data_IF_704373653328
#
_entry.id   IF_704373653328
#
_cell.length_a   1.000
_cell.length_b   1.000
_cell.length_c   1.000
_cell.angle_alpha   90.00
_cell.angle_beta   90.00
_cell.angle_gamma   90.00
#
_symmetry.space_group_name_H-M   'P 1'
#
loop_
_entity.id
_entity.type
_entity.pdbx_description
1 polymer ?
#
# COMPACT_ATOMS: atom_id res chain seq x y z
N UNK A 1 11.41 15.69 -26.44
CA UNK A 1 12.94 16.25 -25.97
C UNK A 1 13.37 16.12 -25.03
N UNK A 2 14.01 15.64 -24.03
CA UNK A 2 14.31 15.56 -23.23
C UNK A 2 14.89 16.54 -22.37
N UNK A 3 14.87 17.43 -21.18
CA UNK A 3 15.27 18.93 -21.00
C UNK A 3 16.89 18.58 -20.54
N UNK A 4 17.40 19.98 -20.82
CA UNK A 4 19.09 19.65 -20.87
C UNK A 4 19.40 18.93 -19.72
N UNK A 5 20.60 18.01 -19.93
CA UNK A 5 21.41 17.66 -19.10
C UNK A 5 20.30 16.09 -18.66
N UNK A 6 19.68 15.89 -19.85
CA UNK A 6 18.86 14.35 -19.20
C UNK A 6 19.10 14.20 -20.32
N UNK A 7 19.07 12.16 -20.68
CA UNK A 7 18.77 11.49 -21.96
C UNK A 7 17.25 11.04 -22.13
N UNK A 8 16.77 11.26 -23.35
CA UNK A 8 15.55 10.25 -23.55
C UNK A 8 15.90 9.12 -23.40
N UNK A 9 14.60 8.24 -22.77
CA UNK A 9 14.49 7.13 -22.57
C UNK A 9 14.79 6.15 -23.58
N UNK A 10 14.71 6.41 -25.04
CA UNK A 10 15.61 5.98 -26.39
C UNK A 10 16.30 6.09 -26.67
N UNK A 11 17.63 7.35 -25.83
CA UNK A 11 18.65 6.99 -26.22
C UNK A 11 19.40 6.39 -25.19
N UNK A 12 18.74 5.67 -23.78
CA UNK A 12 19.56 4.87 -23.33
C UNK A 12 19.37 3.22 -23.41
N UNK A 13 18.22 2.87 -24.03
CA UNK A 13 17.68 1.60 -24.55
C UNK A 13 19.42 0.99 -24.74
N UNK A 14 19.72 0.04 -24.80
CA UNK A 14 20.70 -0.72 -25.31
C UNK A 14 20.24 -2.04 -26.16
N UNK A 15 21.22 -2.96 -26.30
CA UNK A 15 21.47 -4.22 -27.03
C UNK A 15 20.86 -5.08 -25.72
N UNK A 16 20.13 -5.89 -26.01
CA UNK A 16 19.68 -6.97 -24.62
C UNK A 16 21.18 -7.68 -24.59
N UNK A 17 20.88 -7.61 -22.85
CA UNK A 17 22.31 -8.05 -22.34
C UNK A 17 22.03 -9.20 -21.71
N UNK A 18 23.03 -10.55 -21.52
CA UNK A 18 22.62 -11.42 -20.83
C UNK A 18 22.44 -10.73 -18.80
N UNK A 19 21.55 -12.05 -18.39
CA UNK A 19 21.64 -11.71 -17.03
C UNK A 19 22.19 -12.01 -16.40
N UNK A 20 22.52 -10.58 -15.49
CA UNK A 20 24.36 -10.74 -14.52
C UNK A 20 23.71 -11.01 -13.18
N UNK A 21 24.06 -12.83 -12.79
CA UNK A 21 24.01 -13.01 -11.30
C UNK A 21 24.49 -11.86 -10.25
N UNK A 22 23.40 -11.63 -9.46
CA UNK A 22 23.36 -10.40 -8.23
C UNK A 22 23.57 -10.80 -7.04
N UNK A 23 23.62 -10.80 -5.72
CA UNK A 23 23.78 -10.78 -4.07
C UNK A 23 21.96 -10.75 -4.14
N UNK A 24 21.42 -11.57 -3.66
CA UNK A 24 19.80 -10.73 -3.63
C UNK A 24 19.79 -9.72 -2.27
N UNK A 25 20.63 -9.70 -1.30
CA UNK A 25 20.88 -8.23 -0.72
C UNK A 25 21.30 -7.40 -1.42
N UNK A 26 22.36 -7.18 -2.60
CA UNK A 26 22.40 -6.14 -3.48
C UNK A 26 21.82 -5.07 -3.15
N UNK A 27 21.58 -3.59 -3.42
CA UNK A 27 20.67 -2.95 -3.29
C UNK A 27 20.26 -3.01 -4.95
N UNK A 28 19.36 -2.78 -5.24
CA UNK A 28 18.39 -2.56 -6.22
C UNK A 28 17.61 -1.16 -6.55
N UNK A 29 17.20 -0.35 -5.37
CA UNK A 29 16.65 1.16 -5.91
C UNK A 29 16.20 1.50 -4.33
N UNK A 30 16.52 2.55 -4.46
CA UNK A 30 16.32 3.86 -3.63
C UNK A 30 14.92 4.65 -3.20
N UNK A 31 14.23 4.79 -2.67
CA UNK A 31 13.01 5.56 -2.76
C UNK A 31 13.38 6.70 -1.20
N UNK A 32 12.70 7.95 -1.54
CA UNK A 32 12.42 9.20 -0.75
C UNK A 32 11.40 9.65 0.18
N UNK A 33 11.98 9.58 1.68
CA UNK A 33 10.21 9.55 2.04
C UNK A 33 10.20 11.23 2.41
N UNK A 34 9.35 11.95 2.44
CA UNK A 34 9.46 13.45 2.98
C UNK A 34 9.17 13.90 4.00
N UNK A 35 9.78 12.69 5.30
CA UNK A 35 9.76 12.50 6.38
C UNK A 35 9.08 13.55 7.32
N UNK A 36 8.00 13.74 8.09
CA UNK A 36 7.53 14.84 8.63
C UNK A 36 8.35 15.74 9.57
N UNK A 37 9.92 15.22 9.53
CA UNK A 37 10.31 16.52 10.72
C UNK A 37 11.58 17.42 10.03
N UNK A 38 11.66 16.88 8.66
CA UNK A 38 13.19 17.71 7.89
C UNK A 38 13.21 17.03 6.27
N UNK A 39 14.70 16.89 6.18
CA UNK A 39 15.33 16.41 5.39
C UNK A 39 14.34 14.80 4.75
N UNK A 40 13.91 15.00 3.42
CA UNK A 40 13.77 13.73 2.62
C UNK A 40 14.74 12.28 3.30
N UNK A 41 14.40 11.29 3.72
CA UNK A 41 14.80 10.29 3.91
C UNK A 41 15.03 8.77 2.77
N UNK A 42 16.12 8.62 2.21
CA UNK A 42 16.65 7.39 1.56
C UNK A 42 16.31 6.15 1.91
N UNK A 43 15.31 5.42 1.53
CA UNK A 43 14.82 3.84 1.86
C UNK A 43 15.61 3.14 0.88
N UNK A 44 16.63 2.62 1.33
CA UNK A 44 17.66 1.51 -0.15
C UNK A 44 16.46 -0.06 0.29
N UNK A 45 16.32 -0.44 -0.89
CA UNK A 45 15.56 -1.52 -1.23
C UNK A 45 16.76 -2.84 -2.17
N UNK A 46 16.83 -3.73 -1.05
CA UNK A 46 17.58 -5.06 -2.19
C UNK A 46 16.81 -5.94 -2.98
N UNK A 47 17.31 -6.25 -3.97
CA UNK A 47 16.51 -7.36 -4.57
C UNK A 47 15.15 -8.32 -3.99
N UNK A 48 16.58 -9.14 -3.07
CA UNK A 48 15.31 -9.61 -2.04
C UNK A 48 14.40 -9.05 -1.32
N UNK A 49 14.38 -7.95 -0.68
CA UNK A 49 13.09 -6.97 -0.48
C UNK A 49 11.93 -6.93 -1.21
N UNK A 50 12.22 -6.95 -3.10
CA UNK A 50 11.17 -6.63 -3.76
C UNK A 50 10.83 -7.82 -4.18
N UNK A 51 11.65 -8.76 -4.44
CA UNK A 51 10.86 -9.89 -4.91
C UNK A 51 9.83 -11.15 -3.24
N UNK A 52 10.48 -10.50 -2.49
CA UNK A 52 9.95 -11.32 -1.45
C UNK A 52 8.76 -10.51 -0.85
N UNK A 53 8.42 -9.23 -1.13
CA UNK A 53 7.14 -8.28 -1.00
C UNK A 53 6.30 -8.81 -2.33
N UNK A 54 6.57 -8.88 -3.98
CA UNK A 54 5.90 -8.87 -4.90
C UNK A 54 4.92 -10.16 -4.70
N UNK A 55 5.99 -11.02 -3.94
CA UNK A 55 4.76 -12.62 -3.74
C UNK A 55 4.24 -12.73 -2.89
N UNK A 56 4.69 -11.82 -1.59
CA UNK A 56 3.62 -12.08 -0.79
C UNK A 56 2.55 -11.02 -1.06
N UNK A 57 2.47 -9.94 -1.67
CA UNK A 57 1.49 -9.36 -2.04
C UNK A 57 0.40 -9.62 -2.65
N UNK A 58 1.24 -10.33 -4.03
CA UNK A 58 0.54 -11.46 -5.33
C UNK A 58 -0.45 -12.96 -4.49
N UNK A 59 -0.25 -12.83 -3.52
CA UNK A 59 -1.28 -14.10 -2.73
C UNK A 59 -2.42 -13.62 -2.77
N UNK A 60 -3.43 -14.76 -2.48
CA UNK A 60 -4.82 -14.58 -3.05
C UNK A 60 -5.19 -13.84 -1.99
N UNK A 61 -4.94 -13.42 -0.52
CA UNK A 61 -5.05 -12.83 0.45
C UNK A 61 -4.48 -11.62 0.55
N UNK A 62 -3.86 -11.39 -0.69
CA UNK A 62 -3.06 -10.13 -1.05
C UNK A 62 -3.72 -9.16 -1.92
N UNK A 63 -3.43 -8.80 -3.72
CA UNK A 63 -3.58 -8.43 -4.27
C UNK A 63 -4.39 -9.32 -5.27
N UNK A 64 -3.99 -11.01 -5.23
CA UNK A 64 -4.65 -11.65 -5.78
C UNK A 64 -4.16 -12.06 -7.50
N UNK A 65 -3.13 -11.17 -7.78
CA UNK A 65 -2.32 -11.10 -8.65
C UNK A 65 -1.86 -11.82 -9.78
N UNK A 66 -2.45 -12.07 -10.66
CA UNK A 66 -1.88 -13.95 -11.60
C UNK A 66 -1.70 -13.16 -13.15
N UNK A 67 -1.27 -14.26 -13.98
CA UNK A 67 -0.42 -13.92 -15.51
C UNK A 67 -1.52 -13.29 -16.28
N UNK A 68 -3.34 -13.20 -15.88
CA UNK A 68 -4.56 -12.85 -16.46
C UNK A 68 -4.72 -11.70 -16.31
N UNK A 69 -4.16 -11.18 -15.25
CA UNK A 69 -4.82 -9.82 -15.08
C UNK A 69 -3.83 -8.95 -15.84
N UNK A 70 -4.81 -7.66 -16.19
CA UNK A 70 -4.21 -6.55 -16.96
C UNK A 70 -3.98 -5.63 -15.95
N UNK A 71 -3.20 -5.16 -15.31
CA UNK A 71 -2.48 -4.12 -14.19
C UNK A 71 -2.61 -3.02 -14.59
N UNK A 72 -3.49 -1.83 -14.16
CA UNK A 72 -3.27 -0.21 -14.02
C UNK A 72 -2.88 0.81 -13.28
N UNK A 73 -1.82 0.95 -12.51
CA UNK A 73 -1.30 1.17 -11.24
C UNK A 73 -1.43 2.85 -11.77
N UNK A 74 -2.23 3.68 -11.22
CA UNK A 74 -2.49 4.94 -11.35
C UNK A 74 -1.84 5.54 -10.01
N UNK A 75 -1.28 5.12 -9.65
CA UNK A 75 0.27 5.27 -8.27
C UNK A 75 1.07 5.78 -8.99
N UNK A 76 2.00 7.00 -9.13
CA UNK A 76 2.92 7.20 -9.57
C UNK A 76 4.01 6.78 -9.38
N UNK A 77 5.09 6.55 -10.31
CA UNK A 77 6.21 5.36 -10.05
C UNK A 77 7.21 6.11 -9.51
N UNK A 78 7.19 7.29 -8.82
CA UNK A 78 8.11 8.07 -8.16
C UNK A 78 7.33 8.06 -6.10
N UNK A 79 6.72 6.83 -6.05
CA UNK A 79 5.88 7.07 -4.92
C UNK A 79 6.13 5.74 -4.60
N UNK A 80 7.16 4.92 -3.96
CA UNK A 80 7.36 3.49 -3.76
C UNK A 80 7.35 2.56 -4.65
N UNK A 81 7.88 3.34 -6.01
CA UNK A 81 7.72 2.77 -7.34
C UNK A 81 6.39 2.18 -7.63
N UNK A 82 5.50 3.23 -7.44
CA UNK A 82 3.99 2.26 -7.80
C UNK A 82 3.30 1.92 -7.11
N UNK A 83 3.63 1.57 -5.61
CA UNK A 83 3.63 0.50 -4.42
C UNK A 83 3.82 -0.78 -4.71
N UNK A 84 5.14 -0.42 -5.92
CA UNK A 84 5.46 -2.22 -6.28
C UNK A 84 5.11 -2.86 -7.14
N UNK A 85 3.70 -2.23 -8.06
CA UNK A 85 2.61 -3.03 -8.96
C UNK A 85 3.49 -3.45 -9.89
N UNK A 86 4.38 -2.53 -10.44
CA UNK A 86 5.33 -3.10 -11.86
C UNK A 86 6.41 -4.26 -11.09
N UNK A 87 6.70 -4.59 -10.08
CA UNK A 87 7.53 -5.62 -10.33
C UNK A 87 6.82 -7.00 -10.32
N UNK A 88 5.55 -7.02 -8.99
CA UNK A 88 4.54 -7.79 -8.84
C UNK A 88 3.95 -8.17 -10.15
N UNK A 89 3.47 -7.57 -10.92
CA UNK A 89 2.73 -7.85 -12.47
C UNK A 89 4.02 -8.30 -13.35
N UNK A 90 5.08 -7.61 -13.13
CA UNK A 90 6.06 -8.58 -14.11
C UNK A 90 6.91 -9.85 -13.07
N UNK A 91 6.58 -10.39 -12.15
CA UNK A 91 6.87 -11.20 -11.45
C UNK A 91 5.54 -12.77 -11.92
N UNK A 92 4.70 -12.11 -11.98
CA UNK A 92 3.39 -13.08 -12.45
C UNK A 92 3.04 -13.11 -13.83
N UNK A 93 3.57 -12.37 -14.71
CA UNK A 93 3.41 -12.36 -16.17
C UNK A 93 2.29 -11.67 -16.99
N UNK A 94 1.80 -11.00 -15.30
CA UNK A 94 0.50 -9.94 -16.03
C UNK A 94 0.71 -8.65 -17.09
N UNK A 95 -0.17 -8.44 -17.86
CA UNK A 95 0.03 -7.19 -18.75
C UNK A 95 -0.22 -6.26 -17.71
N UNK A 96 0.52 -5.10 -18.33
CA UNK A 96 0.55 -3.62 -17.94
C UNK A 96 0.28 -2.76 -18.41
N UNK A 97 -0.36 -1.31 -17.60
CA UNK A 97 -0.97 -0.39 -18.50
C UNK A 97 -0.86 0.19 -17.93
N UNK A 98 0.25 1.46 -18.16
CA UNK A 98 0.87 2.66 -17.77
C UNK A 98 0.09 4.12 -18.27
N UNK A 99 -0.73 4.32 -17.38
CA UNK A 99 -1.78 5.54 -17.80
C UNK A 99 -0.97 6.94 -18.10
N UNK A 100 0.22 7.18 -18.31
CA UNK A 100 0.96 8.33 -18.27
C UNK A 100 0.09 9.55 -17.23
N UNK A 101 0.31 10.78 -18.08
CA UNK A 101 -0.34 12.12 -17.09
C UNK A 101 -1.71 12.16 -17.06
N UNK A 102 -2.24 11.42 -17.63
CA UNK A 102 -3.93 11.64 -17.86
C UNK A 102 -4.70 10.50 -16.70
N UNK A 103 -4.87 11.66 -15.40
CA UNK A 103 -5.19 10.47 -14.58
C UNK A 103 -6.95 11.05 -14.06
N UNK A 104 -7.67 12.22 -14.87
CA UNK A 104 -8.77 12.40 -15.10
C UNK A 104 -9.96 11.23 -15.40
N UNK A 105 -11.19 11.02 -15.08
CA UNK A 105 -11.87 9.53 -15.22
C UNK A 105 -12.20 9.72 -16.13
N UNK A 106 -12.16 10.45 -17.71
CA UNK A 106 -12.68 9.91 -18.76
C UNK A 106 -11.42 9.48 -19.55
N UNK A 107 -10.48 10.22 -19.08
CA UNK A 107 -8.98 8.93 -19.86
C UNK A 107 -8.87 7.85 -19.07
N UNK A 108 -9.35 7.72 -17.21
CA UNK A 108 -8.89 6.33 -17.15
C UNK A 108 -10.22 5.23 -17.42
N UNK A 109 -11.08 5.62 -17.83
CA UNK A 109 -12.44 4.71 -18.41
C UNK A 109 -12.08 4.31 -19.80
N UNK A 110 -11.59 4.84 -20.54
CA UNK A 110 -11.21 4.70 -22.03
C UNK A 110 -10.03 3.88 -21.70
N UNK A 111 -9.30 3.65 -20.78
CA UNK A 111 -7.65 3.06 -20.60
C UNK A 111 -8.36 1.51 -19.83
N UNK A 112 -9.23 1.76 -19.00
CA UNK A 112 -10.09 0.42 -18.53
C UNK A 112 -10.96 -0.25 -19.63
N UNK A 113 -11.53 0.51 -20.28
CA UNK A 113 -12.39 -0.57 -21.40
C UNK A 113 -11.31 -0.94 -22.85
N UNK A 114 -10.47 0.43 -23.04
CA UNK A 114 -9.38 0.00 -24.02
C UNK A 114 -8.46 -1.11 -23.68
N UNK A 115 -8.05 -1.51 -22.94
CA UNK A 115 -7.03 -2.21 -22.62
C UNK A 115 -7.35 -3.33 -21.79
N UNK A 116 -8.35 -3.35 -21.35
CA UNK A 116 -9.59 -4.77 -20.56
C UNK A 116 -8.95 -4.99 -19.38
N UNK A 117 -8.55 -3.51 -18.15
CA UNK A 117 -7.71 -3.32 -17.55
C UNK A 117 -8.71 -4.31 -16.66
N UNK A 118 -8.06 -5.20 -15.40
CA UNK A 118 -8.81 -6.06 -14.83
C UNK A 118 -8.70 -5.82 -13.28
N UNK A 119 -7.60 -4.75 -12.76
CA UNK A 119 -6.71 -4.75 -11.47
C UNK A 119 -6.35 -3.12 -11.52
N UNK A 120 -6.72 -2.92 -10.43
CA UNK A 120 -6.06 -1.09 -9.94
C UNK A 120 -5.94 -1.16 -9.11
N UNK A 121 -4.66 0.39 -8.69
CA UNK A 121 -4.32 0.16 -7.09
C UNK A 121 -4.15 2.24 -7.37
N UNK A 122 -4.71 3.05 -6.41
CA UNK A 122 -4.30 3.92 -6.34
C UNK A 122 -5.50 4.55 -4.97
N UNK A 123 -5.57 6.51 -4.90
CA UNK A 123 -5.60 7.27 -3.37
C UNK A 123 -7.34 7.28 -3.62
N UNK A 124 -8.26 7.35 -2.32
CA UNK A 124 -9.35 7.36 -2.20
C UNK A 124 -9.78 8.64 -3.11
N UNK A 125 -8.97 9.80 -3.42
CA UNK A 125 -9.73 10.79 -3.85
C UNK A 125 -9.76 11.00 -5.52
N UNK A 126 -8.79 9.71 -6.54
CA UNK A 126 -9.21 9.15 -7.86
C UNK A 126 -10.23 8.55 -7.67
N UNK A 127 -10.42 7.68 -6.92
CA UNK A 127 -11.23 6.97 -6.96
C UNK A 127 -13.23 6.95 -6.66
N UNK A 128 -13.08 8.28 -6.02
CA UNK A 128 -14.01 9.11 -5.67
C UNK A 128 -14.83 9.85 -7.12
N UNK A 129 -13.71 10.81 -7.88
CA UNK A 129 -13.56 11.20 -8.75
C UNK A 129 -14.34 10.34 -10.14
N UNK A 130 -13.61 8.99 -10.04
CA UNK A 130 -13.78 8.07 -11.13
C UNK A 130 -15.46 7.61 -10.71
N UNK A 131 -15.71 7.18 -9.46
CA UNK A 131 -17.05 7.06 -8.86
C UNK A 131 -18.36 7.48 -9.65
N UNK A 132 -17.91 9.05 -9.36
CA UNK A 132 -18.97 10.14 -9.47
C UNK A 132 -19.31 10.28 -10.86
N UNK A 133 -18.29 10.18 -11.80
CA UNK A 133 -18.14 10.53 -13.57
C UNK A 133 -18.59 8.58 -13.96
N UNK A 134 -18.53 7.33 -13.32
CA UNK A 134 -19.33 6.52 -13.66
C UNK A 134 -21.00 6.50 -13.02
N UNK A 135 -21.31 6.98 -12.17
CA UNK A 135 -22.42 7.57 -12.14
C UNK A 135 -23.36 8.51 -12.36
N UNK A 136 -22.78 9.62 -12.89
CA UNK A 136 -23.24 10.20 -13.61
C UNK A 136 -23.27 10.42 -15.39
N UNK A 137 -22.44 9.56 -15.52
CA UNK A 137 -22.48 8.94 -17.29
C UNK A 137 -23.14 7.50 -17.41
N UNK A 138 -23.98 7.19 -16.74
CA UNK A 138 -24.11 5.71 -16.42
C UNK A 138 -23.25 4.61 -16.72
N UNK A 139 -21.92 4.73 -17.29
CA UNK A 139 -20.98 4.27 -17.72
C UNK A 139 -20.86 2.95 -16.88
N UNK A 140 -20.66 1.74 -17.28
CA UNK A 140 -20.08 0.40 -16.35
C UNK A 140 -18.48 -0.08 -16.85
N UNK A 141 -17.95 -0.27 -15.89
CA UNK A 141 -16.51 -0.99 -16.31
C UNK A 141 -16.88 -2.28 -16.46
N UNK A 142 -16.40 -2.65 -17.56
CA UNK A 142 -16.72 -4.09 -18.19
C UNK A 142 -15.93 -5.47 -17.63
N UNK A 143 -14.46 -5.04 -17.34
CA UNK A 143 -13.59 -6.01 -17.14
C UNK A 143 -12.83 -5.69 -15.78
N UNK A 144 -12.83 -4.71 -15.46
CA UNK A 144 -12.47 -4.11 -13.85
C UNK A 144 -13.36 -5.14 -12.65
N UNK A 145 -12.11 -5.69 -11.96
CA UNK A 145 -12.56 -6.83 -10.72
C UNK A 145 -11.95 -6.47 -9.52
N UNK A 146 -11.27 -5.95 -9.43
CA UNK A 146 -10.50 -5.55 -7.94
C UNK A 146 -9.95 -4.00 -8.36
N UNK A 147 -10.13 -3.50 -6.91
CA UNK A 147 -9.32 -2.07 -6.65
C UNK A 147 -8.97 -1.88 -5.78
N UNK A 148 -7.42 -1.58 -5.43
CA UNK A 148 -6.79 -1.92 -4.21
C UNK A 148 -6.79 0.13 -3.73
N UNK A 149 -7.12 0.51 -2.45
CA UNK A 149 -7.01 1.56 -1.83
C UNK A 149 -5.51 2.01 -0.76
N UNK A 150 -5.32 2.61 -1.19
CA UNK A 150 -4.34 3.02 -0.25
C UNK A 150 -3.93 4.24 -0.08
N UNK A 151 -2.74 4.71 0.83
CA UNK A 151 -2.22 5.99 1.22
C UNK A 151 -3.08 6.46 2.24
N UNK A 152 -4.43 6.61 2.58
CA UNK A 152 -5.23 7.01 3.28
C UNK A 152 -6.51 5.68 3.53
N UNK A 153 -6.79 6.00 4.72
CA UNK A 153 -8.43 5.09 4.70
C UNK A 153 -9.25 5.57 3.77
N UNK A 154 -9.86 4.03 3.28
CA UNK A 154 -10.84 4.27 2.16
C UNK A 154 -12.50 4.40 2.95
N UNK A 155 -12.70 5.45 2.63
CA UNK A 155 -14.39 5.72 3.12
C UNK A 155 -15.38 5.11 2.87
N UNK A 156 -16.43 4.53 4.23
CA UNK A 156 -17.35 3.35 3.89
C UNK A 156 -18.02 2.90 2.80
N UNK A 157 -18.66 4.31 2.33
CA UNK A 157 -19.04 5.24 0.69
C UNK A 157 -18.64 4.70 -0.19
N UNK A 158 -17.21 4.86 -0.59
CA UNK A 158 -16.57 4.73 -1.21
C UNK A 158 -16.67 2.72 -1.97
N UNK A 159 -16.55 2.36 -0.78
CA UNK A 159 -16.23 0.27 -0.83
C UNK A 159 -17.59 0.33 -1.26
N UNK A 160 -18.91 1.03 -0.87
CA UNK A 160 -19.95 0.40 -1.35
C UNK A 160 -20.29 1.17 -2.49
N UNK A 161 -19.85 2.28 -3.00
CA UNK A 161 -20.14 1.94 -4.81
C UNK A 161 -19.32 1.20 -5.52
N UNK A 162 -18.42 0.61 -5.50
CA UNK A 162 -17.85 0.11 -6.22
C UNK A 162 -18.13 -1.39 -6.06
N UNK A 163 -18.67 -2.18 -4.69
CA UNK A 163 -18.91 -2.91 -5.04
C UNK A 163 -20.44 -3.47 -5.68
N UNK A 164 -20.86 -2.34 -5.50
CA UNK A 164 -22.55 -2.20 -6.18
C UNK A 164 -22.17 -2.18 -7.54
N UNK A 165 -21.28 -1.84 -8.35
CA UNK A 165 -20.86 -1.92 -9.69
C UNK A 165 -20.00 -3.80 -9.74
N UNK A 166 -20.01 -4.52 -8.63
CA UNK A 166 -19.61 -5.08 -9.14
C UNK A 166 -17.78 -5.71 -9.02
N UNK A 167 -17.50 -4.63 -8.32
CA UNK A 167 -15.50 -4.50 -8.56
C UNK A 167 -15.48 -4.21 -6.59
N UNK A 168 -14.72 -6.03 -6.63
CA UNK A 168 -14.15 -5.84 -5.02
C UNK A 168 -12.86 -4.56 -4.59
N UNK A 169 -12.87 -4.10 -3.25
CA UNK A 169 -12.23 -3.42 -3.19
C UNK A 169 -11.62 -3.43 -1.73
N UNK A 170 -10.23 -3.61 -1.92
CA UNK A 170 -9.08 -3.57 -0.58
C UNK A 170 -8.61 -2.89 -0.09
N UNK A 171 -8.52 -2.48 0.85
CA UNK A 171 -7.85 -1.50 1.64
C UNK A 171 -6.21 -1.88 1.61
N UNK A 172 -5.04 -1.62 1.23
CA UNK A 172 -3.76 -1.71 1.91
C UNK A 172 -2.87 -0.60 2.59
N UNK A 173 -2.24 -1.12 3.65
CA UNK A 173 -1.51 0.01 4.30
C UNK A 173 -0.21 -0.65 4.47
N UNK A 174 1.29 0.63 4.00
CA UNK A 174 2.26 0.33 4.20
C UNK A 174 2.51 1.80 3.86
N UNK A 175 4.30 2.14 4.25
CA UNK A 175 5.08 2.77 3.82
C UNK A 175 6.20 2.64 2.71
N UNK A 176 6.76 3.80 2.61
CA UNK A 176 8.25 3.70 1.56
C UNK A 176 9.46 2.61 2.27
N UNK A 177 9.68 3.25 3.96
CA UNK A 177 9.97 1.69 4.40
C UNK A 177 9.44 0.37 4.77
N UNK A 178 8.65 0.49 3.92
CA UNK A 178 8.29 -1.59 4.31
C UNK A 178 8.03 -1.87 2.43
N UNK A 179 8.57 -1.15 1.55
CA UNK A 179 8.07 -1.40 0.03
C UNK A 179 7.58 -2.20 -0.89
N UNK A 180 5.24 -1.35 -0.71
CA UNK A 180 5.13 -1.01 0.92
C UNK A 180 4.15 -1.60 1.58
N UNK A 181 3.59 -2.38 1.25
CA UNK A 181 2.95 -2.99 1.49
C UNK A 181 2.97 -4.25 2.37
N UNK A 182 2.48 -3.97 3.95
CA UNK A 182 2.65 -4.50 5.16
C UNK A 182 1.38 -5.51 5.58
N UNK A 183 -0.11 -4.73 5.31
CA UNK A 183 -1.48 -4.84 5.56
C UNK A 183 -2.67 -4.79 4.40
N UNK A 184 -2.95 -5.85 4.01
CA UNK A 184 -4.01 -5.99 3.15
C UNK A 184 -5.78 -6.24 4.05
N UNK A 185 -6.57 -5.56 3.48
CA UNK A 185 -7.56 -5.98 3.60
C UNK A 185 -8.40 -6.91 3.32
N UNK A 186 -8.95 -7.89 3.63
CA UNK A 186 -10.26 -9.50 3.42
C UNK A 186 -10.72 -9.88 4.27
N UNK A 187 -11.63 -10.36 4.30
CA UNK A 187 -12.61 -11.08 4.98
C UNK A 187 -12.52 -12.65 5.66
N UNK A 188 -11.89 -13.10 6.75
CA UNK A 188 -11.57 -14.37 6.94
C UNK A 188 -12.64 -15.25 6.51
N UNK A 189 -12.58 -16.53 6.18
CA UNK A 189 -13.54 -17.29 5.51
C UNK A 189 -14.98 -17.25 6.95
N UNK A 190 -14.21 -17.64 8.44
CA UNK A 190 -15.57 -18.18 9.12
C UNK A 190 -16.47 -16.18 9.41
N UNK A 191 -16.03 -15.17 9.08
CA UNK A 191 -16.65 -14.41 8.97
C UNK A 191 -17.31 -14.05 7.78
N UNK A 192 -17.16 -14.57 6.52
CA UNK A 192 -18.09 -14.45 5.46
C UNK A 192 -19.85 -14.55 5.39
N UNK A 193 -20.62 -15.50 6.79
CA UNK A 193 -21.18 -15.69 7.13
C UNK A 193 -21.86 -14.43 7.64
N UNK A 194 -21.12 -13.56 8.08
CA UNK A 194 -21.90 -12.16 8.49
C UNK A 194 -22.66 -11.77 7.94
N UNK A 195 -23.27 -10.52 8.23
CA UNK A 195 -24.16 -9.44 7.18
C UNK A 195 -23.45 -8.36 6.84
N UNK A 196 -23.95 -8.23 5.82
CA UNK A 196 -22.99 -7.49 4.61
C UNK A 196 -22.74 -5.71 5.59
N UNK A 197 -23.53 -5.73 6.26
CA UNK A 197 -23.44 -4.22 7.26
C UNK A 197 -22.15 -4.58 8.11
N UNK A 198 -22.21 -5.79 8.66
CA UNK A 198 -20.67 -6.03 9.53
C UNK A 198 -19.78 -6.38 8.35
N UNK A 199 -19.32 -6.99 7.83
CA UNK A 199 -18.47 -7.32 6.42
C UNK A 199 -18.12 -6.28 6.03
N UNK A 200 -19.07 -5.16 5.73
CA UNK A 200 -18.84 -3.56 5.31
C UNK A 200 -17.62 -3.07 6.61
N UNK A 201 -18.22 -3.08 7.66
CA UNK A 201 -17.33 -2.33 8.84
C UNK A 201 -16.14 -3.16 9.10
N UNK A 202 -15.74 -4.16 8.83
CA UNK A 202 -14.74 -4.91 8.59
C UNK A 202 -13.68 -4.21 7.13
N UNK A 203 -14.40 -4.35 6.19
CA UNK A 203 -13.67 -3.76 5.04
C UNK A 203 -13.24 -2.41 4.94
N UNK A 204 -14.00 -1.38 5.90
CA UNK A 204 -14.03 -0.72 5.96
C UNK A 204 -12.14 -0.05 7.32
N UNK A 205 -12.02 -1.07 7.75
CA UNK A 205 -10.95 -1.17 8.50
C UNK A 205 -9.52 -1.29 7.71
N UNK A 206 -8.30 -1.29 8.21
CA UNK A 206 -7.07 -1.33 7.78
C UNK A 206 -6.58 -2.62 7.14
N UNK A 207 -6.73 -3.38 7.91
CA UNK A 207 -6.64 -4.83 7.37
C UNK A 207 -5.68 -5.90 8.61
N UNK A 208 -5.28 -7.03 7.98
CA UNK A 208 -4.67 -8.19 8.41
C UNK A 208 -2.95 -8.04 7.96
N UNK A 209 -2.09 -8.35 8.72
CA UNK A 209 -0.68 -8.67 8.22
C UNK A 209 -0.48 -9.40 7.09
N UNK A 210 0.19 -9.05 6.20
CA UNK A 210 0.48 -10.20 5.38
C UNK A 210 1.36 -11.27 5.21
N UNK A 211 1.22 -12.24 4.80
CA UNK A 211 2.92 -13.20 5.77
C UNK A 211 3.79 -12.50 5.22
N UNK A 212 4.03 -13.11 6.10
CA UNK A 212 6.00 -12.71 6.69
C UNK A 212 6.35 -11.36 7.08
N UNK A 213 5.00 -10.41 7.70
CA UNK A 213 5.13 -9.57 7.84
C UNK A 213 4.60 -9.92 10.09
N UNK A 214 5.48 -9.59 10.85
CA UNK A 214 5.05 -9.34 12.15
C UNK A 214 5.18 -8.00 12.44
N UNK A 215 3.68 -7.66 13.33
CA UNK A 215 2.87 -6.76 13.42
C UNK A 215 2.57 -6.74 15.10
N UNK A 216 2.57 -5.65 15.08
CA UNK A 216 2.40 -5.22 16.98
C UNK A 216 1.92 -3.75 16.95
N UNK A 217 1.17 -3.97 17.62
CA UNK A 217 0.69 -2.60 18.25
C UNK A 217 0.65 -2.16 19.92
N UNK A 218 1.53 -1.35 20.02
CA UNK A 218 2.62 -1.61 21.08
C UNK A 218 2.23 -0.17 21.84
N UNK A 219 2.33 0.40 23.47
CA UNK A 219 2.38 1.39 24.40
C UNK A 219 3.90 1.57 24.14
N UNK A 220 3.79 3.02 24.87
CA UNK A 220 5.08 3.62 24.64
C UNK A 220 6.33 2.99 25.44
N UNK A 221 6.23 1.49 26.43
CA UNK A 221 6.95 1.06 26.43
C UNK A 221 7.15 -0.23 25.83
N UNK A 222 6.50 -0.19 24.46
CA UNK A 222 6.79 -1.13 23.84
C UNK A 222 6.49 -2.40 23.86
N UNK A 223 5.02 -2.63 25.26
CA UNK A 223 4.30 -3.70 25.57
C UNK A 223 3.47 -3.68 24.13
N UNK A 224 3.09 -5.11 23.93
CA UNK A 224 1.63 -4.93 22.96
C UNK A 224 0.18 -4.59 23.80
N UNK A 225 -0.98 -3.96 23.22
CA UNK A 225 -1.57 -3.31 23.94
C UNK A 225 -3.22 -4.45 23.76
N UNK A 226 -4.26 -4.48 24.38
CA UNK A 226 -4.97 -5.30 23.90
C UNK A 226 -5.71 -5.55 23.09
N UNK A 227 -6.26 -6.76 22.08
CA UNK A 227 -6.94 -6.75 21.40
C UNK A 227 -8.43 -6.51 21.45
N UNK A 228 -8.60 -5.45 21.95
CA UNK A 228 -9.80 -5.38 22.49
C UNK A 228 -10.76 -4.26 21.27
N UNK A 229 -10.20 -3.96 20.19
CA UNK A 229 -10.77 -2.77 19.40
C UNK A 229 -10.54 -1.16 19.49
N UNK A 230 -10.23 -1.21 21.02
CA UNK A 230 -10.25 0.17 21.69
C UNK A 230 -8.78 0.26 21.96
N UNK A 231 -8.03 0.31 22.84
CA UNK A 231 -6.55 0.43 23.10
C UNK A 231 -5.48 0.67 21.93
N UNK A 232 -5.69 1.87 22.26
CA UNK A 232 -4.39 2.63 21.14
C UNK A 232 -3.02 2.31 21.20
N UNK A 233 -2.08 2.68 20.29
CA UNK A 233 -1.11 1.97 20.26
C UNK A 233 0.06 2.49 18.94
N UNK A 234 1.59 2.60 19.05
CA UNK A 234 1.99 2.63 17.99
C UNK A 234 2.31 1.06 16.93
N UNK A 235 1.97 1.39 15.68
CA UNK A 235 1.77 -0.29 14.68
C UNK A 235 3.50 -0.01 14.55
N UNK A 236 3.70 -1.42 14.99
CA UNK A 236 5.25 -1.34 14.98
C UNK A 236 5.78 -3.18 14.40
N UNK A 237 6.47 -2.98 12.98
CA UNK A 237 6.58 -3.67 12.15
C UNK A 237 7.74 -4.28 12.24
N UNK A 238 8.10 -5.64 11.47
CA UNK A 238 9.31 -6.24 11.67
C UNK A 238 8.82 -7.18 9.93
N UNK A 239 9.52 -7.36 9.52
CA UNK A 239 10.17 -8.64 8.09
C UNK A 239 10.92 -8.25 7.31
N UNK A 240 10.88 -9.40 5.87
CA UNK A 240 12.21 -9.58 5.19
C UNK A 240 12.16 -8.12 4.23
N UNK A 241 11.14 -7.54 3.82
CA UNK A 241 11.21 -6.47 3.26
C UNK A 241 10.88 -5.03 4.19
N UNK A 242 10.73 -4.98 4.99
CA UNK A 242 10.81 -4.04 6.08
C UNK A 242 12.08 -3.33 5.65
N UNK A 243 12.69 -2.12 6.37
CA UNK A 243 14.27 -0.89 6.16
C UNK A 243 15.09 -1.95 7.31
N UNK A 244 15.77 -1.72 7.09
CA UNK A 244 16.80 -1.82 8.35
C UNK A 244 17.59 -0.33 8.54
N UNK A 245 16.72 0.44 8.01
CA UNK A 245 17.64 2.24 8.53
C UNK A 245 17.43 3.18 6.95
N UNK A 246 17.70 3.88 7.40
CA UNK A 246 17.60 5.23 6.32
C UNK A 246 19.27 5.48 6.01
N UNK A 247 19.33 5.26 4.28
CA UNK A 247 20.70 5.69 3.58
C UNK A 247 21.30 6.88 4.27
N UNK A 248 22.68 6.51 4.88
CA UNK A 248 23.66 8.21 5.13
C UNK A 248 22.70 8.50 6.52
N UNK A 249 22.11 8.22 7.19
CA UNK A 249 21.14 8.53 8.39
C UNK A 249 21.42 7.75 9.41
N UNK A 250 22.69 7.84 10.32
CA UNK A 250 22.53 6.83 11.46
C UNK A 250 21.44 7.56 12.96
N UNK A 251 21.18 8.58 12.88
CA UNK A 251 20.45 9.02 13.89
C UNK A 251 18.78 8.66 13.70
N UNK A 252 18.20 9.13 12.14
CA UNK A 252 17.04 8.41 11.75
C UNK A 252 16.65 6.95 12.14
N UNK A 253 17.78 6.15 11.88
CA UNK A 253 18.07 4.87 11.51
C UNK A 253 17.77 4.38 13.65
N UNK A 254 18.56 4.94 13.94
CA UNK A 254 18.07 4.45 15.59
C UNK A 254 16.94 4.88 16.35
N UNK A 255 16.49 6.20 15.73
CA UNK A 255 15.15 6.30 16.62
C UNK A 255 13.95 5.53 15.88
N UNK A 256 14.10 4.99 14.70
CA UNK A 256 12.93 4.08 13.63
C UNK A 256 13.26 3.02 14.30
N UNK A 257 14.18 2.48 14.96
CA UNK A 257 14.25 1.00 15.45
C UNK A 257 14.01 0.86 17.14
N UNK A 258 13.06 -0.58 17.33
CA UNK A 258 13.07 -0.81 18.38
C UNK A 258 13.98 -1.74 18.97
N UNK A 259 14.55 -2.07 20.17
CA UNK A 259 16.09 -2.70 20.67
C UNK A 259 15.91 -4.45 20.06
N UNK A 260 14.55 -4.54 19.91
CA UNK A 260 14.53 -5.63 19.32
C UNK A 260 13.95 -6.29 17.94
N UNK A 261 14.45 -4.57 17.05
CA UNK A 261 14.48 -4.59 15.93
C UNK A 261 13.12 -4.61 14.97
N UNK A 262 11.88 -4.09 15.67
CA UNK A 262 10.82 -3.57 15.15
C UNK A 262 11.33 -2.30 14.47
N UNK A 263 10.71 -1.95 13.44
CA UNK A 263 10.45 -0.68 12.54
C UNK A 263 9.15 0.09 13.24
N UNK A 264 9.44 1.12 13.58
CA UNK A 264 8.26 2.25 14.41
C UNK A 264 7.91 2.60 13.39
N UNK A 265 6.33 2.74 13.00
CA UNK A 265 5.57 3.81 12.09
C UNK A 265 5.42 5.20 12.29
N UNK A 266 4.99 5.47 13.85
CA UNK A 266 4.65 6.46 13.99
C UNK A 266 3.14 6.56 13.46
N UNK A 267 2.81 5.48 12.86
CA UNK A 267 0.85 5.68 12.93
C UNK A 267 0.73 4.70 14.45
N UNK A 268 -0.62 5.29 14.97
CA UNK A 268 -1.33 4.75 15.63
C UNK A 268 -2.56 4.02 15.63
N UNK A 269 -2.78 2.95 15.94
CA UNK A 269 -3.85 1.79 15.87
C UNK A 269 -4.24 1.39 16.42
N UNK A 270 -5.65 1.03 16.77
CA UNK A 270 -6.07 -0.18 17.51
C UNK A 270 -6.46 -1.27 16.34
N UNK A 271 -6.76 -2.83 17.40
CA UNK A 271 -6.58 -3.95 17.17
C UNK A 271 -7.15 -4.57 17.25
N UNK A 272 -8.09 -5.49 16.98
CA UNK A 272 -9.49 -6.25 17.39
C UNK A 272 -8.65 -7.86 17.57
N UNK A 273 -10.10 -8.54 18.25
CA UNK A 273 -9.73 -9.80 18.50
C UNK A 273 -9.50 -10.62 17.46
N UNK A 274 -10.08 -10.90 16.05
CA UNK A 274 -9.69 -10.97 14.68
C UNK A 274 -8.57 -10.50 14.32
N UNK A 275 -7.77 -9.82 14.95
CA UNK A 275 -6.48 -9.21 14.36
C UNK A 275 -6.33 -7.83 13.35
N UNK A 276 -7.77 -7.28 13.15
CA UNK A 276 -7.94 -6.71 12.39
C UNK A 276 -7.00 -5.42 12.84
N UNK A 277 -6.45 -4.18 12.10
CA UNK A 277 -5.71 -3.48 12.52
C UNK A 277 -6.87 -1.76 12.12
N UNK A 278 -7.03 -1.01 12.72
CA UNK A 278 -7.40 0.10 12.12
C UNK A 278 -6.41 1.58 12.86
N UNK A 279 -5.99 2.32 11.89
CA UNK A 279 -5.07 2.98 11.95
C UNK A 279 -5.94 4.65 12.19
N UNK A 280 -5.70 4.86 13.05
CA UNK A 280 -6.40 6.00 13.68
C UNK A 280 -5.72 7.53 13.66
N UNK A 281 -4.45 7.63 13.60
CA UNK A 281 -4.05 8.82 13.58
C UNK A 281 -2.33 8.78 13.55
N UNK A 282 -1.49 10.09 13.42
CA UNK A 282 -0.53 9.60 12.95
C UNK A 282 0.16 10.53 14.75
N UNK A 283 1.04 9.57 15.17
CA UNK A 283 1.70 9.73 16.74
C UNK A 283 2.20 11.26 16.70
N UNK A 284 2.37 12.22 16.00
CA UNK A 284 2.64 13.43 16.01
C UNK A 284 1.68 14.23 15.90
N UNK A 285 0.52 13.83 15.81
CA UNK A 285 -0.91 14.84 15.51
C UNK A 285 -1.72 14.29 16.91
N UNK A 286 -1.32 13.35 17.64
CA UNK A 286 -2.22 12.63 18.67
C UNK A 286 -2.02 13.86 19.85
N UNK A 287 -3.23 14.73 20.52
CA UNK A 287 -3.39 15.11 21.56
C UNK A 287 -2.88 14.25 23.11
N UNK A 288 -2.42 14.57 23.69
CA UNK A 288 -2.15 13.89 25.01
C UNK A 288 -2.67 14.63 25.79
N UNK A 289 -3.86 14.20 26.49
CA UNK A 289 -4.62 14.72 27.63
C UNK A 289 -4.36 13.93 28.89
N UNK A 290 -4.47 13.93 29.75
CA UNK A 290 -4.57 13.33 30.91
C UNK A 290 -4.24 12.05 31.22
N UNK A 291 -2.75 11.93 30.75
CA UNK A 291 -2.04 10.63 30.17
C UNK A 291 -2.67 9.75 29.30
N UNK A 292 -3.83 10.19 28.58
CA UNK A 292 -4.22 9.42 27.59
C UNK A 292 -4.16 9.60 26.29
N UNK A 293 -4.43 9.03 25.13
CA UNK A 293 -4.19 9.75 23.77
C UNK A 293 -5.41 9.65 23.53
N UNK A 294 -5.56 11.09 22.72
CA UNK A 294 -6.88 11.58 21.71
C UNK A 294 -6.48 11.93 20.67
N UNK A 295 -7.29 11.10 19.53
CA UNK A 295 -7.36 10.67 17.95
C UNK A 295 -7.59 12.67 17.79
N UNK A 296 -6.98 13.24 16.52
CA UNK A 296 -7.23 14.53 16.65
C UNK A 296 -8.26 14.30 15.24
N UNK A 297 -8.64 13.21 14.79
CA UNK A 297 -9.87 12.91 14.00
C UNK A 297 -10.81 12.39 14.34
N UNK A 298 -11.39 12.11 15.94
CA UNK A 298 -12.27 11.54 16.76
C UNK A 298 -13.14 12.85 16.88
#
# INVERSE_FOLDING_TARGET
KAPEGYLAYEEVLGEEVDPVRVPERAACGMAYTTGTTGLPKGVVYSHRALVLHSLAASLVDGTALSEKDVVLPVVPMFHVNAWCLPYAATLVGAKQVLPGPRLDPASLVELFDGEGVTFTAGVPTVWLALADHLESTGHRLKTLRRLVVGGSAAPRSLIERFERMGVEVRQGYGLTETSPVVVQNFIKSHLEALPEEEKLTLKAKTGLPIPLVRLRVADEEGRPVPKDGKALGEVQLKGPWITGGYYKNEEATRSALTPDGFFRTGDIAVWDEEGYIEIKDRLKDLIKSGGEWISSVD
#
